data_IF_573460770005
#
_entry.id   IF_573460770005
#
_cell.length_a   1.000
_cell.length_b   1.000
_cell.length_c   1.000
_cell.angle_alpha   90.00
_cell.angle_beta   90.00
_cell.angle_gamma   90.00
#
_symmetry.space_group_name_H-M   'P 1'
#
loop_
_entity.id
_entity.type
_entity.pdbx_description
1 polymer ?
#
# COMPACT_ATOMS: atom_id res chain seq x y z
N UNK A 1 -17.43 23.24 73.95
CA UNK A 1 -16.70 22.95 72.64
C UNK A 1 -17.29 24.13 72.34
N UNK A 2 -16.80 24.78 71.66
CA UNK A 2 -16.96 26.14 70.75
C UNK A 2 -15.72 27.33 70.78
N UNK A 3 -15.68 27.87 69.71
CA UNK A 3 -15.32 29.42 69.50
C UNK A 3 -13.98 29.66 69.09
N UNK A 4 -13.47 29.85 67.79
CA UNK A 4 -12.60 30.93 67.13
C UNK A 4 -12.10 30.43 65.75
N UNK A 5 -12.58 31.26 64.70
CA UNK A 5 -12.46 32.30 64.25
C UNK A 5 -10.90 32.43 63.60
N UNK A 6 -11.47 32.97 62.23
CA UNK A 6 -10.29 33.79 61.74
C UNK A 6 -10.17 32.72 59.96
N UNK A 7 -10.11 33.47 59.08
CA UNK A 7 -10.29 34.98 58.42
C UNK A 7 -11.07 34.35 56.75
N UNK A 8 -11.68 35.46 55.85
CA UNK A 8 -12.19 36.26 55.49
C UNK A 8 -13.24 36.28 54.43
N UNK A 9 -14.14 37.65 54.53
CA UNK A 9 -14.13 38.38 53.20
C UNK A 9 -13.77 38.70 52.09
N UNK A 10 -13.89 39.19 51.15
CA UNK A 10 -15.07 39.77 50.72
C UNK A 10 -14.97 39.64 49.21
N UNK A 11 -15.96 39.16 48.14
CA UNK A 11 -17.29 39.76 47.21
C UNK A 11 -16.94 40.88 46.64
N UNK A 12 -17.90 40.70 45.66
CA UNK A 12 -18.14 41.96 44.17
C UNK A 12 -17.16 42.22 43.27
N UNK A 13 -17.34 41.43 41.92
CA UNK A 13 -17.64 42.55 41.31
C UNK A 13 -17.36 43.83 40.81
N UNK A 14 -16.74 43.86 39.84
CA UNK A 14 -16.96 45.17 38.82
C UNK A 14 -16.13 44.54 37.44
N UNK A 15 -16.84 44.93 36.67
CA UNK A 15 -17.56 45.41 35.01
C UNK A 15 -16.42 45.48 34.24
N UNK A 16 -16.34 44.75 33.47
CA UNK A 16 -16.71 45.51 31.71
C UNK A 16 -14.74 45.97 31.12
N UNK A 17 -14.51 45.52 30.99
CA UNK A 17 -13.58 45.96 29.43
C UNK A 17 -13.97 45.67 28.06
N UNK A 18 -13.96 46.11 27.36
CA UNK A 18 -14.45 45.44 26.05
C UNK A 18 -13.06 45.93 25.33
N UNK A 19 -12.28 44.41 25.26
CA UNK A 19 -11.01 44.51 24.09
C UNK A 19 -11.48 43.91 22.50
N UNK A 20 -11.19 44.36 21.71
CA UNK A 20 -11.92 43.36 20.14
C UNK A 20 -10.83 42.33 20.02
N UNK A 21 -11.69 40.87 19.54
CA UNK A 21 -10.97 40.01 19.43
C UNK A 21 -9.32 40.53 18.78
N UNK A 22 -8.52 39.65 19.49
CA UNK A 22 -6.92 39.60 18.79
C UNK A 22 -7.29 38.99 16.81
N UNK A 23 -6.60 39.75 15.49
CA UNK A 23 -7.15 39.16 14.63
C UNK A 23 -6.68 37.79 14.86
N UNK A 24 -7.63 36.21 13.94
CA UNK A 24 -6.80 35.60 14.01
C UNK A 24 -5.61 35.51 12.97
N UNK A 25 -5.20 34.37 13.08
CA UNK A 25 -3.62 34.80 11.72
C UNK A 25 -4.42 34.11 10.46
N UNK A 26 -4.20 35.00 9.55
CA UNK A 26 -4.82 34.80 8.15
C UNK A 26 -3.80 33.11 8.16
N UNK A 27 -5.24 32.33 8.17
CA UNK A 27 -5.04 31.25 7.27
C UNK A 27 -4.43 31.02 6.04
N UNK A 28 -3.01 31.41 5.69
CA UNK A 28 -2.16 31.21 4.61
C UNK A 28 -2.12 29.41 4.40
N UNK A 29 -3.29 29.03 3.98
CA UNK A 29 -2.98 27.95 2.61
C UNK A 29 -4.19 26.68 2.00
N UNK A 30 -4.78 28.17 1.71
CA UNK A 30 -6.25 27.49 1.29
C UNK A 30 -6.30 26.17 0.21
N UNK A 31 -4.90 25.93 -0.73
CA UNK A 31 -4.14 25.38 -1.41
C UNK A 31 -3.96 23.88 -0.40
N UNK A 32 -3.61 24.01 0.59
CA UNK A 32 -2.55 23.26 1.67
C UNK A 32 -4.23 22.59 2.11
N UNK A 33 -5.09 22.91 2.22
CA UNK A 33 -6.49 22.64 2.97
C UNK A 33 -7.18 21.48 1.64
N UNK A 34 -6.97 22.05 0.47
CA UNK A 34 -7.46 21.61 -0.51
C UNK A 34 -6.90 20.31 -0.89
N UNK A 35 -5.90 20.57 -1.04
CA UNK A 35 -4.70 19.21 -1.11
C UNK A 35 -5.68 18.18 -0.36
N UNK A 36 -5.47 18.42 1.23
CA UNK A 36 -5.35 17.48 2.29
C UNK A 36 -6.92 17.09 1.71
N UNK A 37 -8.26 18.13 1.33
CA UNK A 37 -9.07 17.20 1.19
C UNK A 37 -9.14 16.27 0.05
N UNK A 38 -8.49 17.19 -1.02
CA UNK A 38 -8.45 15.78 -2.35
C UNK A 38 -7.80 14.43 -2.01
N UNK A 39 -6.44 14.59 -0.94
CA UNK A 39 -5.88 13.61 -0.47
C UNK A 39 -6.74 12.69 0.55
N UNK A 40 -7.79 13.55 0.82
CA UNK A 40 -8.65 12.64 1.79
C UNK A 40 -10.03 11.70 1.05
N UNK A 41 -10.38 12.21 -0.16
CA UNK A 41 -11.44 12.25 -1.14
C UNK A 41 -11.06 10.81 -1.99
N UNK A 42 -9.65 11.07 -2.69
CA UNK A 42 -8.43 10.46 -2.96
C UNK A 42 -8.40 9.08 -2.27
N UNK A 43 -8.00 8.54 -0.98
CA UNK A 43 -8.29 7.77 -0.07
C UNK A 43 -10.00 6.95 0.22
N UNK A 44 -10.85 7.74 0.34
CA UNK A 44 -11.75 7.16 0.32
C UNK A 44 -12.35 6.74 -1.06
N UNK A 45 -12.31 7.45 -2.04
CA UNK A 45 -12.57 7.31 -3.58
C UNK A 45 -11.73 5.22 -3.91
N UNK A 46 -10.59 5.43 -3.32
CA UNK A 46 -9.38 4.26 -3.55
C UNK A 46 -10.16 2.70 -2.67
N UNK A 47 -10.70 3.14 -1.23
CA UNK A 47 -11.21 2.28 -0.63
C UNK A 47 -12.58 1.97 -0.86
N UNK A 48 -13.21 2.97 -1.68
CA UNK A 48 -14.82 2.71 -2.37
C UNK A 48 -14.47 1.61 -3.51
N UNK A 49 -13.64 1.93 -4.11
CA UNK A 49 -12.80 1.44 -5.61
C UNK A 49 -12.38 -0.37 -5.30
N UNK A 50 -11.92 -0.57 -4.43
CA UNK A 50 -11.47 -1.80 -3.36
C UNK A 50 -12.92 -2.40 -3.19
N UNK A 51 -13.20 -1.73 -2.50
CA UNK A 51 -15.03 -2.32 -2.18
C UNK A 51 -15.79 -2.96 -3.38
N UNK A 52 -15.73 -1.53 -3.92
CA UNK A 52 -16.41 -1.97 -5.39
C UNK A 52 -15.53 -3.07 -6.62
N UNK A 53 -14.60 -3.11 -6.61
CA UNK A 53 -14.22 -4.36 -7.28
C UNK A 53 -14.13 -5.70 -6.52
N UNK A 54 -14.14 -5.41 -5.43
CA UNK A 54 -14.29 -6.78 -3.86
C UNK A 54 -16.01 -7.06 -3.92
N UNK A 55 -16.52 -6.40 -4.57
CA UNK A 55 -18.29 -6.30 -4.66
C UNK A 55 -18.27 -7.13 -5.58
N UNK A 56 -17.82 -6.65 -6.97
CA UNK A 56 -18.36 -7.08 -8.03
C UNK A 56 -17.76 -8.56 -8.02
N UNK A 57 -16.31 -9.08 -7.56
CA UNK A 57 -16.08 -10.13 -7.34
C UNK A 57 -16.65 -11.37 -6.53
N UNK A 58 -17.01 -10.62 -5.45
CA UNK A 58 -18.16 -11.59 -4.81
C UNK A 58 -19.14 -12.17 -5.15
N UNK A 59 -19.67 -10.70 -6.27
CA UNK A 59 -21.02 -11.38 -6.48
C UNK A 59 -20.94 -12.48 -7.26
N UNK A 60 -20.05 -12.23 -8.47
CA UNK A 60 -19.62 -13.53 -9.74
C UNK A 60 -19.99 -14.72 -9.28
N UNK A 61 -18.88 -14.46 -7.82
CA UNK A 61 -18.41 -15.77 -6.97
C UNK A 61 -19.67 -16.57 -6.32
N UNK A 62 -20.75 -15.57 -5.72
CA UNK A 62 -22.06 -15.63 -5.41
C UNK A 62 -23.42 -16.39 -6.06
N UNK A 63 -23.15 -15.63 -7.61
CA UNK A 63 -24.19 -15.97 -9.00
C UNK A 63 -23.60 -17.45 -9.58
N UNK A 64 -21.72 -17.38 -9.52
CA UNK A 64 -21.55 -19.16 -9.54
C UNK A 64 -21.28 -20.19 -8.55
N UNK A 65 -21.77 -19.93 -7.70
CA UNK A 65 -21.98 -20.68 -6.70
C UNK A 65 -23.47 -20.96 -6.53
N UNK A 66 -24.12 -20.29 -7.03
CA UNK A 66 -25.42 -20.32 -6.41
C UNK A 66 -25.98 -21.47 -8.13
N UNK A 67 -25.30 -21.58 -8.95
CA UNK A 67 -25.55 -21.95 -10.23
C UNK A 67 -24.89 -23.03 -10.26
N UNK A 68 -24.06 -23.67 -9.17
CA UNK A 68 -23.22 -25.11 -9.23
C UNK A 68 -24.19 -25.94 -8.68
N UNK A 69 -24.44 -25.16 -7.54
CA UNK A 69 -25.84 -25.82 -6.35
C UNK A 69 -27.03 -26.19 -7.13
N UNK A 70 -27.37 -25.59 -8.35
CA UNK A 70 -28.32 -25.94 -9.06
C UNK A 70 -27.92 -27.13 -10.00
N UNK A 71 -26.73 -26.93 -10.60
CA UNK A 71 -26.66 -28.04 -11.62
C UNK A 71 -26.13 -29.29 -11.00
N UNK A 72 -26.07 -29.60 -10.02
CA UNK A 72 -26.29 -31.13 -9.42
C UNK A 72 -27.66 -32.06 -9.24
N UNK A 73 -27.28 -32.72 -9.90
CA UNK A 73 -28.95 -33.69 -10.10
C UNK A 73 -29.29 -34.20 -9.50
N UNK A 74 -29.46 -33.79 -7.94
CA UNK A 74 -30.48 -34.53 -7.43
C UNK A 74 -31.94 -34.12 -6.93
N UNK A 75 -32.75 -34.78 -7.51
CA UNK A 75 -34.53 -34.11 -7.70
C UNK A 75 -34.90 -34.01 -6.41
N UNK A 76 -34.04 -34.23 -5.52
CA UNK A 76 -34.87 -33.45 -3.83
C UNK A 76 -34.49 -33.26 -2.46
N UNK A 77 -33.10 -32.74 -2.80
CA UNK A 77 -32.87 -31.46 -1.61
C UNK A 77 -33.11 -30.54 -1.26
N UNK A 78 -34.47 -30.27 -0.49
CA UNK A 78 -34.88 -28.77 -0.41
C UNK A 78 -33.75 -27.88 0.06
N UNK A 79 -32.50 -28.43 0.62
CA UNK A 79 -31.30 -27.83 1.28
C UNK A 79 -30.90 -27.05 0.17
N UNK A 80 -30.27 -27.49 -1.05
CA UNK A 80 -29.97 -27.47 -1.77
C UNK A 80 -30.36 -25.71 -2.47
N UNK A 81 -32.00 -26.30 -2.77
CA UNK A 81 -32.78 -24.94 -3.19
C UNK A 81 -32.93 -23.68 -2.14
N UNK A 82 -32.75 -24.02 -0.89
CA UNK A 82 -32.65 -22.94 -0.31
C UNK A 82 -31.30 -21.99 0.01
N UNK A 83 -30.15 -23.10 -0.39
CA UNK A 83 -28.63 -22.48 -0.24
C UNK A 83 -28.60 -21.81 -1.90
N UNK A 84 -28.95 -22.28 -2.92
CA UNK A 84 -29.27 -21.52 -4.37
C UNK A 84 -30.31 -20.13 -3.61
N UNK A 85 -30.95 -20.02 -3.27
CA UNK A 85 -31.81 -18.94 -3.02
C UNK A 85 -30.89 -17.77 -2.26
N UNK A 86 -29.94 -18.33 -0.93
CA UNK A 86 -29.76 -17.71 -0.07
C UNK A 86 -28.30 -17.28 -1.18
N UNK A 87 -27.70 -17.89 -1.67
CA UNK A 87 -27.00 -17.07 -2.46
C UNK A 87 -27.16 -16.23 -3.90
N UNK A 88 -28.24 -16.23 -4.50
CA UNK A 88 -28.55 -15.72 -5.22
C UNK A 88 -29.32 -14.24 -4.38
N UNK A 89 -29.76 -14.43 -2.81
CA UNK A 89 -29.77 -13.50 -1.98
C UNK A 89 -29.10 -12.47 -1.83
N UNK A 90 -27.84 -13.03 -2.13
CA UNK A 90 -26.57 -12.34 -1.42
C UNK A 90 -26.19 -11.76 -2.18
N UNK A 91 -25.91 -12.25 -3.77
CA UNK A 91 -25.88 -11.17 -5.03
C UNK A 91 -26.57 -10.12 -5.49
N UNK A 92 -28.13 -10.45 -4.68
CA UNK A 92 -28.69 -9.37 -5.17
C UNK A 92 -28.88 -8.58 -4.06
N UNK A 93 -27.81 -8.39 -3.22
CA UNK A 93 -27.89 -7.47 -2.25
C UNK A 93 -26.77 -6.43 -2.54
N UNK A 94 -25.66 -7.53 -3.04
CA UNK A 94 -24.23 -6.61 -3.55
C UNK A 94 -24.75 -5.70 -4.51
N UNK A 95 -25.58 -6.09 -5.73
CA UNK A 95 -25.91 -5.63 -6.93
C UNK A 95 -26.56 -4.40 -6.37
N UNK A 96 -26.94 -4.05 -5.39
CA UNK A 96 -27.75 -2.56 -4.89
C UNK A 96 -26.67 -1.52 -4.32
N UNK A 97 -25.19 -1.92 -4.09
CA UNK A 97 -24.07 -0.95 -3.99
C UNK A 97 -24.40 -0.20 -5.35
N UNK A 98 -24.21 0.47 -5.22
CA UNK A 98 -23.79 1.92 -6.41
C UNK A 98 -22.41 1.36 -6.68
N UNK A 99 -22.57 0.75 -7.97
CA UNK A 99 -20.93 1.04 -8.54
C UNK A 99 -21.07 2.59 -9.31
N UNK A 100 -20.00 3.78 -8.59
CA UNK A 100 -19.55 5.04 -8.97
C UNK A 100 -19.37 4.92 -11.06
N UNK A 101 -20.40 4.86 -11.45
CA UNK A 101 -19.91 4.69 -12.90
C UNK A 101 -19.31 6.45 -13.32
N UNK A 102 -18.79 6.61 -12.47
CA UNK A 102 -18.17 7.92 -13.00
C UNK A 102 -17.12 8.18 -14.38
N UNK A 103 -17.31 8.56 -15.67
CA UNK A 103 -16.27 8.24 -17.00
C UNK A 103 -16.00 9.71 -17.09
N UNK A 104 -15.82 10.57 -15.73
CA UNK A 104 -15.11 11.81 -15.91
C UNK A 104 -13.70 11.09 -14.90
N UNK A 105 -14.07 10.27 -14.03
CA UNK A 105 -12.84 9.45 -13.00
C UNK A 105 -12.18 8.70 -13.80
N UNK A 106 -12.71 7.91 -14.46
CA UNK A 106 -11.97 6.98 -15.31
C UNK A 106 -10.86 7.75 -16.45
N UNK A 107 -11.11 8.84 -16.97
CA UNK A 107 -10.45 9.70 -17.60
C UNK A 107 -9.48 10.35 -16.78
N UNK A 108 -9.93 10.59 -15.62
CA UNK A 108 -8.66 11.12 -14.85
C UNK A 108 -7.27 10.14 -14.56
N UNK A 109 -8.06 8.59 -14.09
CA UNK A 109 -6.87 7.79 -14.09
C UNK A 109 -6.40 7.59 -15.08
N UNK A 110 -6.56 7.44 -16.67
CA UNK A 110 -6.09 7.19 -17.71
C UNK A 110 -5.18 8.53 -18.30
N UNK A 111 -5.18 9.31 -17.73
CA UNK A 111 -4.09 10.38 -17.90
C UNK A 111 -3.05 10.40 -16.62
N UNK A 112 -3.54 9.84 -15.07
CA UNK A 112 -2.71 10.00 -14.27
C UNK A 112 -1.73 8.80 -14.58
N UNK A 113 -2.42 7.81 -15.08
CA UNK A 113 -1.17 6.58 -15.16
C UNK A 113 -0.18 6.75 -16.86
N UNK A 114 -0.92 7.56 -17.63
CA UNK A 114 -0.04 8.21 -18.92
C UNK A 114 1.01 9.18 -18.08
N UNK A 115 0.99 9.73 -17.56
CA UNK A 115 1.84 11.13 -16.84
C UNK A 115 3.03 10.12 -15.80
N UNK A 116 2.06 9.44 -15.40
CA UNK A 116 3.12 8.13 -14.32
C UNK A 116 4.34 7.90 -15.53
N UNK A 117 3.91 6.74 -16.49
CA UNK A 117 4.71 5.86 -17.34
C UNK A 117 5.65 7.41 -18.39
N UNK A 118 5.18 8.26 -18.43
CA UNK A 118 5.80 9.10 -19.06
C UNK A 118 7.01 10.14 -18.31
N UNK A 119 6.59 10.18 -16.98
CA UNK A 119 8.12 10.49 -15.64
C UNK A 119 8.47 9.42 -15.18
N UNK A 120 7.84 8.06 -15.06
CA UNK A 120 9.19 7.01 -14.64
C UNK A 120 9.94 6.66 -16.14
N UNK A 121 9.21 6.94 -17.27
CA UNK A 121 10.47 6.57 -18.90
C UNK A 121 11.23 7.67 -18.39
N UNK A 122 11.19 9.00 -18.58
CA UNK A 122 12.20 10.02 -18.47
C UNK A 122 13.46 9.46 -17.01
N UNK A 123 12.62 9.32 -15.94
CA UNK A 123 13.59 8.73 -14.96
C UNK A 123 14.43 7.50 -15.27
N UNK A 124 14.04 6.32 -16.30
CA UNK A 124 14.81 5.74 -16.54
C UNK A 124 15.31 6.31 -17.52
N UNK A 125 15.47 6.80 -18.60
CA UNK A 125 16.43 7.16 -19.37
C UNK A 125 17.26 8.29 -18.75
N UNK A 126 17.34 9.10 -17.99
CA UNK A 126 18.16 9.41 -16.87
C UNK A 126 19.30 8.65 -16.48
N UNK A 127 18.79 7.55 -15.85
CA UNK A 127 19.46 6.73 -15.24
C UNK A 127 19.79 5.03 -16.04
N UNK A 128 19.65 5.36 -17.68
CA UNK A 128 20.47 4.15 -18.65
C UNK A 128 19.79 3.34 -18.02
N UNK A 129 18.56 3.18 -17.61
CA UNK A 129 17.57 1.16 -17.33
C UNK A 129 16.75 1.70 -18.07
N UNK A 130 15.62 0.21 -18.15
CA UNK A 130 14.95 0.22 -19.35
C UNK A 130 13.90 -1.20 -18.18
N UNK A 131 12.84 -0.60 -17.90
CA UNK A 131 11.34 -1.36 -17.71
C UNK A 131 11.75 -3.14 -18.11
N UNK A 132 11.83 -3.62 -16.77
CA UNK A 132 11.24 -5.05 -16.95
C UNK A 132 9.93 -5.94 -16.45
N UNK A 133 9.16 -5.54 -17.05
CA UNK A 133 7.94 -5.90 -16.57
C UNK A 133 7.82 -7.28 -15.74
N UNK A 134 7.03 -7.97 -14.54
CA UNK A 134 7.15 -8.59 -13.84
C UNK A 134 5.59 -8.99 -14.07
N UNK A 135 5.19 -10.32 -13.55
CA UNK A 135 3.65 -10.45 -13.56
C UNK A 135 3.02 -9.68 -12.25
N UNK A 136 1.97 -8.98 -12.68
CA UNK A 136 0.83 -8.31 -11.48
C UNK A 136 -0.17 -9.07 -11.42
N UNK A 137 0.71 -9.61 -10.02
CA UNK A 137 0.12 -10.57 -8.75
C UNK A 137 1.17 -9.94 -7.64
N UNK A 138 0.38 -10.58 -6.51
CA UNK A 138 1.22 -10.58 -4.93
C UNK A 138 2.21 -10.50 -5.04
N UNK A 139 3.39 -11.17 -5.61
CA UNK A 139 4.82 -11.66 -5.81
C UNK A 139 5.37 -10.46 -6.00
N UNK A 140 4.92 -9.59 -6.70
CA UNK A 140 5.56 -8.48 -7.92
C UNK A 140 6.67 -8.08 -7.15
N UNK A 141 6.54 -7.32 -6.19
CA UNK A 141 7.63 -6.81 -5.37
C UNK A 141 9.03 -7.73 -5.49
N UNK A 142 8.95 -9.01 -4.61
CA UNK A 142 9.54 -9.98 -4.35
C UNK A 142 10.14 -10.29 -5.93
N UNK A 143 9.47 -10.66 -6.52
CA UNK A 143 9.99 -11.14 -8.30
C UNK A 143 10.91 -9.83 -8.81
N UNK A 144 10.50 -8.56 -8.40
CA UNK A 144 11.18 -7.04 -8.86
C UNK A 144 12.83 -7.42 -8.63
N UNK A 145 12.52 -7.60 -6.87
CA UNK A 145 14.16 -7.49 -6.24
C UNK A 145 14.85 -8.81 -6.37
N UNK A 146 14.30 -10.30 -6.54
CA UNK A 146 15.07 -11.26 -7.29
C UNK A 146 15.81 -11.06 -8.25
N UNK A 147 15.12 -10.70 -9.16
CA UNK A 147 15.10 -10.56 -10.83
C UNK A 147 16.65 -9.77 -10.66
N UNK A 148 16.73 -8.30 -9.96
CA UNK A 148 18.05 -7.30 -9.71
C UNK A 148 18.83 -8.30 -9.05
N UNK A 149 18.63 -8.80 -7.44
CA UNK A 149 20.02 -9.67 -6.98
C UNK A 149 20.36 -10.54 -7.88
N UNK A 150 20.17 -11.21 -9.02
CA UNK A 150 20.31 -12.31 -9.86
C UNK A 150 21.27 -11.26 -10.99
N UNK A 151 21.04 -9.98 -11.88
CA UNK A 151 21.81 -9.21 -12.50
C UNK A 151 22.93 -8.74 -11.93
N UNK A 152 23.11 -8.17 -10.59
CA UNK A 152 23.78 -7.92 -10.26
C UNK A 152 25.05 -8.71 -9.23
N UNK A 153 24.90 -10.10 -9.52
CA UNK A 153 25.29 -11.76 -9.04
C UNK A 153 25.37 -11.72 -7.78
N UNK A 154 24.38 -11.03 -6.79
CA UNK A 154 24.12 -11.28 -5.53
C UNK A 154 23.71 -13.25 -5.39
N UNK A 155 22.55 -13.18 -5.92
CA UNK A 155 21.38 -14.51 -5.90
C UNK A 155 21.88 -15.17 -7.28
N UNK A 156 22.25 -16.60 -7.04
CA UNK A 156 22.38 -17.51 -8.23
C UNK A 156 21.00 -17.71 -8.98
N UNK A 157 21.32 -17.98 -10.11
CA UNK A 157 20.22 -17.88 -10.92
C UNK A 157 18.73 -19.35 -10.72
N UNK A 158 19.20 -19.83 -9.61
CA UNK A 158 18.59 -21.21 -9.03
C UNK A 158 17.69 -21.08 -7.70
N UNK A 159 18.13 -19.77 -7.29
CA UNK A 159 18.00 -19.10 -5.77
C UNK A 159 17.31 -17.56 -6.44
N UNK A 160 17.15 -17.29 -7.57
CA UNK A 160 16.79 -15.80 -8.35
C UNK A 160 14.70 -16.05 -8.47
N UNK A 161 14.05 -16.29 -6.73
CA UNK A 161 13.00 -16.16 -7.35
C UNK A 161 12.07 -15.45 -5.78
N UNK A 162 10.71 -15.27 -5.95
CA UNK A 162 10.21 -14.28 -5.18
C UNK A 162 9.96 -15.22 -3.50
N UNK A 163 10.05 -16.67 -3.36
CA UNK A 163 10.03 -17.49 -2.49
C UNK A 163 10.92 -17.16 -1.84
N UNK A 164 12.38 -17.38 -2.77
CA UNK A 164 13.82 -16.27 -1.85
C UNK A 164 13.31 -15.33 -1.25
N UNK A 165 13.16 -14.30 -1.53
CA UNK A 165 13.23 -12.83 -1.17
C UNK A 165 12.31 -12.70 -0.24
N UNK A 166 11.13 -13.50 -0.40
CA UNK A 166 9.65 -13.39 0.81
C UNK A 166 10.31 -14.32 2.04
N UNK A 167 11.12 -15.69 2.18
CA UNK A 167 11.69 -15.91 3.51
C UNK A 167 13.05 -15.05 3.97
N UNK A 168 13.91 -14.33 2.64
CA UNK A 168 14.77 -13.74 3.38
C UNK A 168 14.33 -12.53 3.75
N UNK A 169 13.14 -11.75 3.93
CA UNK A 169 12.41 -10.57 4.28
C UNK A 169 11.61 -11.05 5.63
N UNK A 170 10.70 -11.99 5.36
CA UNK A 170 9.89 -12.31 6.49
C UNK A 170 10.74 -13.13 7.70
N UNK A 171 12.11 -13.73 7.57
CA UNK A 171 13.45 -14.07 8.24
C UNK A 171 13.94 -12.64 9.26
N UNK A 172 14.27 -11.41 8.18
CA UNK A 172 14.78 -10.41 8.80
C UNK A 172 14.06 -9.72 9.93
N UNK A 173 12.72 -9.33 9.40
CA UNK A 173 11.60 -8.74 10.25
C UNK A 173 11.28 -9.40 11.40
N UNK A 174 11.23 -11.06 11.28
CA UNK A 174 10.75 -12.09 12.33
C UNK A 174 12.05 -11.26 13.53
N UNK A 175 13.14 -11.46 13.19
CA UNK A 175 14.33 -11.44 14.05
C UNK A 175 15.17 -9.65 14.51
N UNK A 176 14.23 -8.79 13.91
CA UNK A 176 14.72 -7.39 14.53
C UNK A 176 12.76 -7.05 14.46
N UNK A 177 11.97 -7.28 15.44
CA UNK A 177 10.80 -6.73 15.82
C UNK A 177 10.86 -5.15 16.11
N UNK A 178 11.78 -4.90 16.95
CA UNK A 178 11.90 -3.47 17.19
C UNK A 178 11.84 -2.26 15.95
N UNK A 179 12.66 -3.21 14.27
CA UNK A 179 12.61 -2.12 13.44
C UNK A 179 12.00 -2.00 12.60
N UNK A 180 10.65 -2.99 13.09
CA UNK A 180 9.68 -2.83 12.03
C UNK A 180 8.11 -2.69 12.82
N UNK A 181 8.15 -3.06 13.96
CA UNK A 181 6.60 -2.76 14.59
C UNK A 181 6.00 -1.35 14.11
N UNK A 182 6.70 -0.59 14.58
CA UNK A 182 6.70 0.71 14.19
C UNK A 182 5.84 1.29 12.89
N UNK A 183 6.25 0.50 12.47
CA UNK A 183 5.59 0.82 11.05
C UNK A 183 4.23 -0.32 10.35
N UNK A 184 4.30 -1.03 11.45
CA UNK A 184 3.11 -2.49 10.68
C UNK A 184 1.54 -1.97 11.15
N UNK A 185 0.96 -2.00 10.40
CA UNK A 185 -0.60 -1.37 10.98
C UNK A 185 -1.17 -2.90 11.70
N UNK A 186 -2.06 -1.99 13.10
CA UNK A 186 -2.82 -3.30 13.88
C UNK A 186 -3.78 -3.62 12.96
N UNK A 187 -4.13 -4.94 13.13
CA UNK A 187 -5.50 -5.47 12.30
C UNK A 187 -6.43 -4.84 13.18
N UNK A 188 -6.64 -5.56 14.92
CA UNK A 188 -6.94 -4.96 15.64
C UNK A 188 -6.99 -3.20 15.70
N UNK A 189 -8.21 -2.44 15.34
CA UNK A 189 -7.92 -1.43 15.05
C UNK A 189 -7.94 -0.45 16.38
N UNK A 190 -8.03 1.03 16.25
CA UNK A 190 -8.39 2.53 16.85
C UNK A 190 -9.07 2.22 18.14
N UNK A 191 -10.20 1.43 18.09
CA UNK A 191 -11.53 0.88 18.49
C UNK A 191 -11.10 -0.41 19.59
N UNK A 192 -10.20 -0.64 19.26
CA UNK A 192 -9.71 -2.45 19.89
C UNK A 192 -9.57 -2.64 21.47
N UNK A 193 -9.05 -2.11 21.95
CA UNK A 193 -8.18 -2.13 23.27
C UNK A 193 -8.56 -0.93 24.38
N UNK A 194 -9.15 0.08 24.08
CA UNK A 194 -9.40 1.10 25.04
C UNK A 194 -8.10 2.03 24.85
N UNK A 195 -7.85 2.91 25.59
CA UNK A 195 -7.58 4.45 25.44
C UNK A 195 -5.98 4.72 25.80
N UNK A 196 -5.24 3.43 26.02
CA UNK A 196 -3.69 3.23 26.58
C UNK A 196 -3.22 2.59 25.87
N UNK A 197 -4.10 1.64 24.72
CA UNK A 197 -2.79 0.94 23.55
C UNK A 197 -2.85 1.74 22.60
N UNK A 198 -1.61 2.23 21.79
CA UNK A 198 -1.40 3.21 20.90
C UNK A 198 -1.35 1.43 19.97
N UNK A 199 -1.75 1.90 18.49
CA UNK A 199 -2.42 0.95 17.81
C UNK A 199 -1.55 0.59 17.11
N UNK A 200 -0.34 -0.11 17.69
CA UNK A 200 0.96 -1.07 17.85
C UNK A 200 0.15 -2.79 17.71
N UNK A 201 0.97 -3.40 16.75
CA UNK A 201 0.78 -4.85 16.42
C UNK A 201 1.45 -5.38 17.35
N UNK A 202 0.23 -6.61 17.90
CA UNK A 202 0.40 -7.46 19.10
C UNK A 202 1.59 -8.97 18.34
N UNK A 203 2.42 -9.17 19.70
CA UNK A 203 3.58 -10.11 19.14
C UNK A 203 2.97 -11.70 18.53
N UNK A 204 1.91 -11.68 18.78
CA UNK A 204 1.11 -12.73 17.72
C UNK A 204 0.87 -12.65 16.59
N UNK A 205 0.38 -11.22 16.45
CA UNK A 205 0.07 -10.90 15.09
C UNK A 205 0.78 -10.49 14.57
N UNK A 206 2.11 -9.74 15.14
CA UNK A 206 3.41 -9.49 14.03
C UNK A 206 3.60 -11.50 13.28
N UNK A 207 3.47 -12.30 14.58
CA UNK A 207 4.15 -13.29 13.98
C UNK A 207 3.17 -14.33 13.07
N UNK A 208 2.16 -13.90 13.04
CA UNK A 208 1.08 -13.96 11.35
C UNK A 208 1.76 -13.05 10.63
N UNK A 209 1.95 -11.52 10.40
CA UNK A 209 2.27 -10.96 9.04
C UNK A 209 3.88 -11.59 9.14
N UNK A 210 4.69 -11.74 9.74
CA UNK A 210 5.99 -12.87 9.41
C UNK A 210 5.38 -13.77 7.92
N UNK A 211 4.62 -14.85 8.80
CA UNK A 211 4.36 -15.89 8.71
C UNK A 211 3.17 -15.69 7.03
N UNK A 212 2.80 -14.29 7.20
CA UNK A 212 1.67 -14.21 5.78
C UNK A 212 2.89 -13.61 4.37
N UNK A 213 3.69 -13.08 4.85
CA UNK A 213 4.69 -12.65 3.64
C UNK A 213 5.36 -14.05 2.98
N UNK A 214 5.94 -14.78 4.47
CA UNK A 214 6.73 -15.85 3.71
C UNK A 214 5.48 -16.99 2.76
N UNK A 215 4.44 -17.22 3.29
CA UNK A 215 3.91 -18.21 2.78
C UNK A 215 2.67 -17.95 1.89
N UNK A 216 2.62 -16.83 1.98
CA UNK A 216 1.40 -16.17 0.82
C UNK A 216 1.25 -15.30 -0.20
N UNK A 217 0.47 -14.85 -0.97
CA UNK A 217 1.15 -13.81 -1.94
C UNK A 217 0.25 -12.59 -1.58
N UNK A 218 0.62 -12.17 -0.09
CA UNK A 218 -0.07 -10.98 0.44
C UNK A 218 1.50 -9.73 -0.03
N UNK A 219 0.93 -8.63 -0.32
CA UNK A 219 1.57 -7.67 -0.90
C UNK A 219 2.83 -7.17 0.40
N UNK A 220 3.93 -6.86 -0.61
CA UNK A 220 4.53 -6.30 0.29
C UNK A 220 4.97 -4.73 -0.14
N UNK A 221 5.60 -3.89 1.16
CA UNK A 221 5.37 -2.33 0.67
C UNK A 221 7.16 -2.05 1.47
N UNK A 222 7.36 -1.04 2.02
CA UNK A 222 8.48 -0.14 2.80
C UNK A 222 8.86 -0.80 3.48
N UNK A 223 8.31 -1.84 4.55
CA UNK A 223 9.06 -2.77 5.35
C UNK A 223 9.64 -3.86 5.29
N UNK A 224 9.16 -4.46 4.06
CA UNK A 224 9.53 -5.66 2.95
C UNK A 224 10.81 -5.07 2.36
N UNK A 225 11.30 -4.06 1.21
CA UNK A 225 11.88 -3.08 1.00
C UNK A 225 12.81 -2.89 1.94
N UNK A 226 12.97 -2.75 2.99
CA UNK A 226 13.82 -1.96 4.28
C UNK A 226 14.62 -3.63 4.93
N UNK A 227 13.84 -4.68 4.61
CA UNK A 227 14.09 -5.73 5.25
C UNK A 227 15.17 -6.42 3.96
N UNK A 228 14.86 -6.33 3.19
CA UNK A 228 15.79 -6.93 2.01
C UNK A 228 17.19 -6.48 1.63
N UNK A 229 16.72 -4.72 1.32
CA UNK A 229 18.21 -4.02 1.85
C UNK A 229 19.36 -4.29 2.61
N UNK A 230 18.97 -4.65 3.78
CA UNK A 230 18.95 -4.83 5.05
C UNK A 230 20.30 -6.16 5.01
N UNK A 231 19.03 -8.11 4.71
CA UNK A 231 19.41 -8.89 4.67
C UNK A 231 20.33 -9.39 3.50
N UNK A 232 20.52 -8.45 2.16
CA UNK A 232 21.12 -8.60 1.11
C UNK A 232 22.62 -7.77 0.95
N UNK A 233 22.38 -6.53 1.68
CA UNK A 233 23.04 -5.67 2.63
C UNK A 233 23.93 -4.66 0.97
N UNK A 234 22.63 -4.49 0.43
CA UNK A 234 22.67 -4.38 -1.34
C UNK A 234 21.70 -3.03 -1.09
N UNK A 235 22.11 -1.60 -1.42
CA UNK A 235 20.76 -0.72 -1.73
C UNK A 235 19.64 -1.20 -2.78
N UNK A 236 19.07 -0.64 -2.01
CA UNK A 236 17.77 -0.88 -3.04
C UNK A 236 17.27 0.76 -3.22
N UNK A 237 16.63 0.95 -4.64
CA UNK A 237 16.21 2.53 -5.03
C UNK A 237 14.70 2.04 -5.87
N UNK A 238 13.84 2.97 -5.31
CA UNK A 238 12.41 2.35 -5.94
C UNK A 238 11.76 4.05 -6.82
N UNK A 239 12.06 3.92 -7.98
CA UNK A 239 11.98 4.97 -8.83
C UNK A 239 10.67 4.87 -8.69
N UNK A 240 9.83 5.68 -8.64
CA UNK A 240 8.39 6.59 -8.62
C UNK A 240 8.23 7.37 -9.40
N UNK A 241 6.31 7.56 -9.60
CA UNK A 241 6.04 8.79 -10.37
C UNK A 241 5.88 10.38 -9.66
N UNK A 242 5.60 9.91 -8.32
CA UNK A 242 5.78 11.57 -7.36
C UNK A 242 7.39 11.49 -6.57
N UNK A 243 7.73 12.95 -6.39
CA UNK A 243 8.17 13.31 -5.44
C UNK A 243 8.69 12.68 -4.14
N UNK A 244 9.56 12.22 -3.63
CA UNK A 244 10.84 12.20 -3.90
C UNK A 244 10.89 11.00 -5.16
N UNK A 245 11.23 11.40 -6.71
CA UNK A 245 11.17 10.02 -7.59
C UNK A 245 11.98 8.93 -7.39
N UNK A 246 13.08 9.17 -6.65
CA UNK A 246 13.47 8.13 -6.02
C UNK A 246 13.71 7.94 -4.77
N UNK A 247 13.61 6.85 -4.07
CA UNK A 247 13.20 6.60 -2.78
C UNK A 247 14.39 5.66 -2.43
N UNK A 248 15.11 5.85 -1.51
CA UNK A 248 16.39 4.95 -1.07
C UNK A 248 16.36 4.30 0.06
N UNK A 249 16.71 3.12 -0.15
CA UNK A 249 16.87 1.93 1.31
C UNK A 249 18.13 2.02 1.21
N UNK A 250 19.08 2.29 1.61
CA UNK A 250 20.62 1.89 2.17
C UNK A 250 20.06 1.31 3.47
N UNK A 251 21.73 0.23 3.62
CA UNK A 251 22.08 -0.56 4.59
C UNK A 251 22.69 -0.11 5.27
N UNK A 252 23.05 -0.28 6.72
CA UNK A 252 23.74 0.23 7.56
C UNK A 252 25.02 0.07 7.34
N UNK A 253 25.81 1.68 7.52
CA UNK A 253 27.41 1.93 6.64
C UNK A 253 27.41 1.80 4.94
N UNK A 254 26.15 1.95 4.56
CA UNK A 254 26.41 1.73 3.04
C UNK A 254 25.89 3.17 2.72
N UNK A 255 25.96 3.98 1.28
CA UNK A 255 25.60 5.19 0.67
C UNK A 255 25.50 5.31 -0.29
N UNK A 256 24.05 5.17 -0.88
CA UNK A 256 24.21 4.85 -2.30
C UNK A 256 24.17 5.80 -3.29
N UNK A 257 24.55 6.58 -4.65
CA UNK A 257 24.29 7.60 -5.68
C UNK A 257 23.55 6.53 -6.84
N UNK A 258 23.04 7.70 -7.63
CA UNK A 258 21.86 6.81 -8.17
C UNK A 258 22.80 6.34 -9.58
N UNK A 259 24.25 6.78 -9.86
CA UNK A 259 25.13 6.04 -10.30
C UNK A 259 25.41 4.86 -10.16
N UNK A 260 25.50 3.96 -8.97
CA UNK A 260 25.83 3.04 -8.67
C UNK A 260 25.55 2.09 -8.89
N UNK A 261 26.48 1.07 -9.63
CA UNK A 261 26.10 -0.45 -10.55
C UNK A 261 25.75 -1.47 -9.33
N UNK A 262 26.25 -1.65 -8.15
CA UNK A 262 25.80 -2.20 -7.03
C UNK A 262 24.47 -2.12 -6.24
N UNK A 263 23.32 -1.51 -7.04
CA UNK A 263 22.26 -1.60 -6.72
C UNK A 263 20.93 -1.90 -6.99
N UNK A 264 20.19 -2.43 -6.43
CA UNK A 264 18.57 -2.89 -6.84
C UNK A 264 18.30 -2.02 -7.25
N UNK A 265 17.43 -1.88 -8.61
CA UNK A 265 16.49 -0.16 -9.30
C UNK A 265 15.22 -1.48 -9.59
N UNK A 266 14.27 -1.08 -8.61
CA UNK A 266 12.85 -1.18 -8.88
C UNK A 266 11.81 -0.13 -9.27
N UNK A 267 10.87 -0.42 -9.96
CA UNK A 267 9.83 1.15 -10.34
C UNK A 267 8.48 0.53 -9.44
N UNK A 268 8.09 1.64 -8.41
CA UNK A 268 7.13 1.35 -8.28
C UNK A 268 5.58 2.19 -8.72
N UNK A 269 4.62 1.47 -9.46
CA UNK A 269 3.19 2.15 -10.10
C UNK A 269 1.92 2.01 -9.59
N UNK A 270 1.31 3.44 -9.24
CA UNK A 270 -0.16 3.32 -8.62
C UNK A 270 -1.05 3.49 -8.93
N UNK A 271 -0.82 3.90 -10.46
CA UNK A 271 -2.43 3.95 -11.24
C UNK A 271 -1.72 3.13 -12.71
N UNK A 272 -1.14 2.38 -13.18
CA UNK A 272 -0.26 2.11 -14.58
C UNK A 272 -1.55 0.49 -14.51
N UNK A 273 -1.77 0.13 -13.33
CA UNK A 273 -2.37 -1.40 -13.75
C UNK A 273 -3.75 -1.41 -12.81
N UNK A 274 -5.00 -1.26 -13.63
CA UNK A 274 -6.06 -1.05 -12.55
C UNK A 274 -6.55 -2.07 -11.59
N UNK A 275 -5.30 -2.91 -11.32
CA UNK A 275 -5.46 -3.44 -9.60
C UNK A 275 -4.95 -2.94 -8.52
N UNK A 276 -4.32 -1.86 -8.57
CA UNK A 276 -3.51 -1.12 -7.37
C UNK A 276 -2.29 -1.22 -7.63
N UNK A 277 -1.48 -1.10 -6.73
CA UNK A 277 -0.08 -1.41 -6.70
C UNK A 277 0.78 -2.08 -7.56
N UNK A 278 1.60 -1.68 -7.78
CA UNK A 278 2.63 -2.50 -8.71
C UNK A 278 4.05 -2.64 -8.38
N UNK A 279 5.02 -3.56 -8.41
CA UNK A 279 6.54 -3.93 -8.69
C UNK A 279 7.10 -3.97 -10.40
N UNK A 280 7.72 -3.53 -11.14
CA UNK A 280 9.18 -3.83 -11.90
C UNK A 280 9.84 -3.65 -11.64
N UNK A 281 10.81 -4.61 -12.22
CA UNK A 281 12.07 -5.07 -12.48
C UNK A 281 12.99 -3.04 -13.44
N UNK A 282 14.02 -2.69 -13.05
CA UNK A 282 14.42 -2.14 -13.88
C UNK A 282 15.91 -2.15 -14.48
N UNK A 283 16.22 -2.89 -15.32
CA UNK A 283 17.26 -3.47 -16.32
C UNK A 283 18.31 -2.62 -16.41
N UNK A 284 19.51 -2.90 -16.90
CA UNK A 284 20.28 -1.91 -17.04
C UNK A 284 20.21 -1.86 -19.03
N UNK A 285 20.00 -0.58 -19.66
CA UNK A 285 20.09 -0.74 -21.22
C UNK A 285 20.96 -1.15 -21.69
N UNK A 286 21.15 -2.16 -22.39
CA UNK A 286 22.30 -2.86 -22.79
C UNK A 286 22.17 -2.24 -24.46
N UNK A 287 23.68 -2.07 -24.85
CA UNK A 287 23.90 -1.96 -26.63
C UNK A 287 22.61 -2.19 -27.68
N UNK A 288 22.68 -3.51 -27.13
CA UNK A 288 21.40 -4.90 -28.20
C UNK A 288 20.05 -3.98 -28.01
N UNK A 289 19.68 -3.23 -27.11
CA UNK A 289 18.27 -2.94 -26.60
C UNK A 289 18.44 -1.25 -27.75
N UNK A 290 19.39 -0.31 -27.26
CA UNK A 290 19.51 0.63 -28.04
C UNK A 290 19.35 0.42 -29.51
N UNK A 291 20.29 -1.08 -30.21
CA UNK A 291 20.08 -1.04 -31.81
C UNK A 291 18.79 -1.52 -31.87
N UNK A 292 18.20 -2.50 -31.33
CA UNK A 292 16.97 -2.73 -31.71
C UNK A 292 15.58 -1.59 -31.79
N UNK A 293 15.95 -0.86 -30.62
CA UNK A 293 14.74 0.86 -31.19
C UNK A 293 15.32 1.43 -32.08
N UNK A 294 16.40 1.59 -32.58
CA UNK A 294 16.87 1.97 -34.06
C UNK A 294 16.83 1.69 -35.50
N UNK A 295 16.49 -0.07 -35.38
CA UNK A 295 16.04 -0.49 -36.41
C UNK A 295 14.55 -0.73 -36.39
N UNK A 296 13.41 -0.78 -35.53
CA UNK A 296 12.24 -0.81 -35.59
C UNK A 296 11.11 0.88 -36.07
#
# INVERSE_FOLDING_TARGET
MGSKKKKSKTASSKQVDNLPPAPLPEVADDELLDDLFAQIDEKDSAAAREVATTTITQEAELEKGAEEVEAKPSKKDSKARFEARKLRKAAAQLARIPVNDDAELDKRIEEEARNEEETLKRICDDLNVELAEVIPDGHCLYASVADQLRIIGVLAPEYANYATTRAAAAAYISSNPDSFLPFLPSTEGEDGRGPNQEGIMGPLEFQRYCTNIRDTAVWGGEPEILALSRVYNIPIHVVQSTKPYIVKHDPPGVVSDNKDQNVVRISYHRRMYGLGEHYNSLRPKTLTNKLKKLVS
#
